data_IF_608331911305
#
_entry.id   IF_608331911305
#
_cell.length_a   1.000
_cell.length_b   1.000
_cell.length_c   1.000
_cell.angle_alpha   90.00
_cell.angle_beta   90.00
_cell.angle_gamma   90.00
#
_symmetry.space_group_name_H-M   'P 1'
#
loop_
_entity.id
_entity.type
_entity.pdbx_description
1 polymer ?
#
# COMPACT_ATOMS: atom_id res chain seq x y z
N UNK A 1 13.31 8.61 4.25
CA UNK A 1 13.21 9.47 5.47
C UNK A 1 12.37 10.81 5.50
N UNK A 2 11.42 10.69 5.92
CA UNK A 2 11.05 12.33 5.90
C UNK A 2 11.76 13.21 7.15
N UNK A 3 11.96 14.26 6.00
CA UNK A 3 12.71 15.07 6.61
C UNK A 3 11.78 16.02 7.59
N UNK A 4 11.87 16.36 8.87
CA UNK A 4 11.00 17.36 9.32
C UNK A 4 11.96 18.66 9.30
N UNK A 5 11.16 19.49 9.05
CA UNK A 5 11.63 20.83 9.30
C UNK A 5 11.17 21.07 10.56
N UNK A 6 12.31 21.99 11.56
CA UNK A 6 12.07 21.90 12.98
C UNK A 6 11.32 23.31 12.85
N UNK A 7 10.17 23.76 12.57
CA UNK A 7 8.99 24.86 12.99
C UNK A 7 8.48 24.86 13.90
N UNK A 8 8.17 25.11 15.44
CA UNK A 8 6.89 25.40 16.22
C UNK A 8 6.23 24.02 16.59
N UNK A 9 6.36 23.21 16.66
CA UNK A 9 5.71 22.06 17.30
C UNK A 9 4.64 22.77 18.69
N UNK A 10 3.05 22.97 18.52
CA UNK A 10 2.48 23.37 19.09
C UNK A 10 2.02 22.28 19.64
N UNK A 11 1.74 22.09 20.86
CA UNK A 11 0.92 20.49 21.24
C UNK A 11 -0.35 20.26 20.64
N UNK A 12 -0.44 19.07 19.81
CA UNK A 12 -1.74 18.88 19.41
C UNK A 12 -2.72 18.15 20.54
N UNK A 13 -4.03 19.11 20.61
CA UNK A 13 -4.89 18.75 21.57
C UNK A 13 -6.05 17.72 20.60
N UNK A 14 -6.44 16.63 21.82
CA UNK A 14 -7.11 15.49 21.14
C UNK A 14 -8.39 15.85 21.35
N UNK A 15 -9.38 16.04 21.01
CA UNK A 15 -10.98 15.56 20.71
C UNK A 15 -10.95 14.41 21.60
N UNK A 16 -11.29 14.35 22.85
CA UNK A 16 -12.09 12.95 23.07
C UNK A 16 -13.76 12.86 22.61
N UNK A 17 -13.47 11.92 21.81
CA UNK A 17 -14.93 11.32 21.36
C UNK A 17 -15.30 10.30 22.03
N UNK A 18 -16.57 9.43 21.94
CA UNK A 18 -17.47 8.54 22.36
C UNK A 18 -18.25 8.20 21.02
N UNK A 19 -17.58 6.71 20.89
CA UNK A 19 -18.46 6.17 19.37
C UNK A 19 -18.62 4.80 20.37
N UNK A 20 -20.27 4.86 19.48
CA UNK A 20 -21.23 3.54 20.00
C UNK A 20 -21.15 3.80 21.46
N UNK A 21 -21.85 5.03 22.21
CA UNK A 21 -22.01 5.80 23.37
C UNK A 21 -20.96 5.34 24.44
N UNK A 22 -20.20 4.16 24.45
CA UNK A 22 -19.22 4.07 25.43
C UNK A 22 -18.00 4.04 25.41
N UNK A 23 -17.13 3.98 23.89
CA UNK A 23 -15.99 3.81 23.67
C UNK A 23 -15.79 5.33 23.80
N UNK A 24 -14.71 5.39 24.63
CA UNK A 24 -13.87 6.46 24.75
C UNK A 24 -12.68 6.87 23.53
N UNK A 25 -12.20 7.20 22.62
CA UNK A 25 -11.42 7.43 21.51
C UNK A 25 -11.38 9.27 21.12
N UNK A 26 -9.87 9.04 20.34
CA UNK A 26 -9.42 10.34 19.86
C UNK A 26 -9.63 10.48 18.69
N UNK A 27 -10.40 11.78 17.92
CA UNK A 27 -10.55 12.36 16.77
C UNK A 27 -9.43 13.02 16.40
N UNK A 28 -8.35 13.10 15.23
CA UNK A 28 -7.80 13.90 14.54
C UNK A 28 -8.09 13.66 13.18
N UNK A 29 -7.77 15.06 13.02
CA UNK A 29 -8.69 15.56 11.15
C UNK A 29 -7.16 16.28 10.67
N UNK A 30 -6.75 15.67 9.58
CA UNK A 30 -5.74 16.44 8.32
C UNK A 30 -6.31 16.73 7.47
N UNK A 31 -5.39 17.74 6.50
CA UNK A 31 -5.96 18.95 5.32
C UNK A 31 -4.66 18.21 4.65
N UNK A 32 -4.62 17.38 4.00
CA UNK A 32 -3.53 17.05 3.06
C UNK A 32 -3.69 17.66 1.25
N UNK A 33 -3.09 18.29 0.83
CA UNK A 33 -2.57 19.17 -0.50
C UNK A 33 -2.92 18.51 -1.64
N UNK A 34 -2.90 16.95 -1.34
CA UNK A 34 -3.17 15.73 -2.62
C UNK A 34 -4.40 14.79 -2.50
N UNK A 35 -4.45 14.98 -1.02
CA UNK A 35 -6.05 14.06 -1.01
C UNK A 35 -7.58 14.77 -1.44
N UNK A 36 -8.35 14.19 -2.03
CA UNK A 36 -9.14 14.34 -2.48
C UNK A 36 -10.39 15.14 -1.18
N UNK A 37 -10.25 14.26 -0.41
CA UNK A 37 -10.48 14.52 1.11
C UNK A 37 -9.88 14.52 2.05
N UNK A 38 -10.44 15.38 3.31
CA UNK A 38 -9.65 15.71 4.45
C UNK A 38 -9.27 14.38 4.97
N UNK A 39 -8.30 13.68 5.60
CA UNK A 39 -8.30 12.59 6.85
C UNK A 39 -8.74 12.76 8.16
N UNK A 40 -9.77 12.12 8.31
CA UNK A 40 -10.07 11.51 9.97
C UNK A 40 -9.81 10.36 10.32
N UNK A 41 -8.94 10.83 11.44
CA UNK A 41 -8.70 9.46 11.81
C UNK A 41 -9.36 9.12 13.58
N UNK A 42 -9.95 8.02 13.94
CA UNK A 42 -10.28 7.63 15.01
C UNK A 42 -8.99 6.83 15.68
N UNK A 43 -8.52 7.13 17.13
CA UNK A 43 -7.30 6.28 17.73
C UNK A 43 -7.96 6.08 19.21
N UNK A 44 -7.61 4.80 19.82
CA UNK A 44 -7.92 4.76 21.05
C UNK A 44 -6.57 5.34 21.89
N UNK A 45 -5.27 6.07 21.38
CA UNK A 45 -4.59 6.63 21.54
C UNK A 45 -4.22 8.07 21.27
N UNK A 46 -4.20 9.30 22.20
CA UNK A 46 -3.72 10.44 21.78
C UNK A 46 -2.85 10.64 20.41
N UNK A 47 -3.70 11.55 19.54
CA UNK A 47 -3.35 11.58 18.46
C UNK A 47 -1.69 12.36 18.64
N UNK A 48 -1.08 12.13 17.49
CA UNK A 48 0.72 12.84 17.02
C UNK A 48 0.04 13.32 15.68
N UNK A 49 1.11 13.95 14.59
CA UNK A 49 1.44 13.71 13.32
C UNK A 49 2.17 12.43 13.00
N UNK A 50 2.95 11.51 14.09
CA UNK A 50 2.81 10.34 13.71
C UNK A 50 1.66 9.27 13.41
N UNK A 51 0.39 9.65 14.06
CA UNK A 51 -0.92 9.05 13.91
C UNK A 51 -1.47 9.00 12.12
N UNK A 52 -1.34 10.06 11.52
CA UNK A 52 -1.31 10.10 10.23
C UNK A 52 -0.37 9.45 9.19
N UNK A 53 1.02 9.98 9.50
CA UNK A 53 1.93 9.11 9.40
C UNK A 53 1.70 7.42 9.23
N UNK A 54 1.30 6.93 10.15
CA UNK A 54 1.35 5.61 10.31
C UNK A 54 -0.49 5.33 9.39
N UNK A 55 -1.39 5.78 9.59
CA UNK A 55 -2.63 6.15 8.71
C UNK A 55 -2.34 6.08 7.24
N UNK A 56 -1.44 7.21 6.57
CA UNK A 56 -1.04 6.84 5.47
C UNK A 56 -0.12 5.75 4.77
N UNK A 57 0.22 4.93 5.59
CA UNK A 57 0.71 3.66 5.48
C UNK A 57 -0.36 2.62 4.24
N UNK A 58 -1.68 3.15 5.12
CA UNK A 58 -2.65 2.29 4.17
C UNK A 58 -2.96 2.34 2.51
N UNK A 59 -2.30 3.39 2.23
CA UNK A 59 -2.42 3.66 0.50
C UNK A 59 -1.00 2.81 -0.04
N UNK A 60 0.06 2.93 1.05
CA UNK A 60 1.03 2.23 0.35
C UNK A 60 1.34 0.77 1.04
N UNK A 61 0.34 -0.20 1.53
CA UNK A 61 0.33 -1.41 2.10
C UNK A 61 -0.99 -2.00 1.61
N UNK A 62 -1.99 -2.07 2.69
CA UNK A 62 -3.49 -2.47 2.05
C UNK A 62 -4.33 -2.44 1.09
N UNK A 63 -4.41 -1.03 0.47
CA UNK A 63 -5.22 -0.40 -0.43
C UNK A 63 -4.50 -1.02 -2.19
N UNK A 64 -3.12 -0.70 -2.46
CA UNK A 64 -2.98 -1.55 -3.28
C UNK A 64 -3.35 -3.33 -3.55
N UNK A 65 -2.93 -3.71 -2.93
CA UNK A 65 -3.72 -5.03 -2.38
C UNK A 65 -5.22 -5.44 -2.76
N UNK A 66 -6.45 -4.70 -2.53
CA UNK A 66 -7.50 -4.72 -2.65
C UNK A 66 -7.62 -4.29 -4.28
N UNK A 67 -6.63 -3.16 -4.54
CA UNK A 67 -6.91 -3.23 -5.94
C UNK A 67 -6.44 -4.52 -6.98
N UNK A 68 -5.39 -4.97 -6.48
CA UNK A 68 -4.95 -6.72 -7.12
C UNK A 68 -6.14 -6.87 -7.23
N UNK A 69 -7.06 -7.31 -6.41
CA UNK A 69 -7.93 -8.47 -6.43
C UNK A 69 -9.64 -7.83 -7.44
N UNK A 70 -9.45 -6.17 -7.17
CA UNK A 70 -10.63 -6.22 -7.57
C UNK A 70 -10.45 -5.81 -9.50
N UNK A 71 -9.42 -5.57 -9.71
CA UNK A 71 -8.93 -5.05 -11.22
C UNK A 71 -7.16 -4.89 -12.08
N UNK A 72 -6.63 -4.40 -10.88
CA UNK A 72 -5.33 -4.55 -11.26
C UNK A 72 -4.83 -6.52 -11.55
N UNK A 73 -5.21 -7.52 -10.48
CA UNK A 73 -4.40 -8.57 -11.31
C UNK A 73 -5.76 -9.65 -11.14
N UNK A 74 -6.40 -9.93 -10.54
CA UNK A 74 -7.00 -10.77 -10.39
C UNK A 74 -8.47 -10.94 -10.76
N UNK A 75 -9.01 -9.62 -10.74
CA UNK A 75 -10.57 -9.27 -11.53
C UNK A 75 -11.83 -9.97 -10.38
N UNK A 76 -11.04 -10.58 -9.33
CA UNK A 76 -12.23 -11.17 -8.12
C UNK A 76 -13.63 -11.16 -8.38
N UNK A 77 -14.13 -9.94 -8.71
CA UNK A 77 -15.74 -9.53 -8.88
C UNK A 77 -15.89 -10.70 -10.10
N UNK A 78 -15.26 -10.48 -11.15
CA UNK A 78 -15.77 -11.30 -11.77
C UNK A 78 -15.79 -12.90 -12.21
N UNK A 79 -15.40 -13.20 -10.89
CA UNK A 79 -15.60 -15.00 -10.58
C UNK A 79 -17.38 -15.15 -10.21
N UNK A 80 -17.93 -13.78 -9.91
CA UNK A 80 -19.56 -13.87 -9.69
C UNK A 80 -20.02 -14.89 -8.56
N UNK A 81 -18.62 -15.39 -7.79
CA UNK A 81 -18.98 -16.67 -6.54
C UNK A 81 -20.02 -15.92 -5.21
N UNK A 82 -20.82 -16.45 -5.08
CA UNK A 82 -21.89 -15.64 -3.90
C UNK A 82 -21.28 -16.71 -2.37
N UNK A 83 -21.13 -18.10 -3.23
CA UNK A 83 -20.43 -19.08 -1.50
C UNK A 83 -19.72 -18.54 -1.12
N UNK A 84 -19.88 -18.27 0.56
CA UNK A 84 -18.44 -17.84 1.69
C UNK A 84 -17.30 -18.90 1.48
N UNK A 85 -17.65 -20.37 1.62
CA UNK A 85 -16.67 -20.92 1.18
C UNK A 85 -15.85 -21.21 0.14
N UNK A 86 -16.81 -20.86 -0.45
CA UNK A 86 -16.13 -21.23 -2.21
C UNK A 86 -15.09 -19.77 -2.72
N UNK A 87 -15.62 -18.68 -2.26
CA UNK A 87 -14.95 -17.38 -1.72
C UNK A 87 -13.87 -17.40 -0.72
N UNK A 88 -13.92 -17.83 0.24
CA UNK A 88 -13.05 -18.59 1.37
C UNK A 88 -11.79 -18.92 0.72
N UNK A 89 -12.08 -20.01 -0.11
CA UNK A 89 -11.01 -21.04 -1.14
C UNK A 89 -10.49 -19.92 -2.47
N UNK A 90 -11.03 -19.68 -2.84
CA UNK A 90 -10.43 -18.64 -3.86
C UNK A 90 -9.44 -17.24 -3.12
N UNK A 91 -10.13 -16.92 -2.01
CA UNK A 91 -8.72 -15.92 -1.54
C UNK A 91 -7.60 -16.24 -1.21
N UNK A 92 -7.92 -17.58 -0.56
CA UNK A 92 -6.76 -18.55 -0.19
C UNK A 92 -5.80 -19.03 -1.38
N UNK A 93 -6.26 -19.16 -2.54
CA UNK A 93 -5.62 -19.80 -3.78
C UNK A 93 -5.01 -18.17 -4.59
N UNK A 94 -5.59 -17.34 -4.04
CA UNK A 94 -5.09 -15.82 -4.87
C UNK A 94 -4.22 -15.19 -3.85
N UNK A 95 -4.12 -15.87 -2.74
CA UNK A 95 -2.79 -15.01 -1.42
C UNK A 95 -1.84 -15.84 -1.86
N UNK A 96 -2.06 -17.38 -2.16
CA UNK A 96 -1.10 -18.06 -2.43
C UNK A 96 0.11 -18.14 -4.06
N UNK A 97 -1.03 -17.52 -4.78
CA UNK A 97 -0.32 -16.81 -6.15
C UNK A 97 0.29 -16.12 -6.33
N UNK A 98 -0.48 -14.80 -5.38
CA UNK A 98 0.56 -13.70 -5.26
C UNK A 98 1.86 -13.78 -4.42
N UNK A 99 1.82 -14.54 -3.65
CA UNK A 99 3.25 -14.55 -2.71
C UNK A 99 4.31 -15.52 -4.15
N UNK A 100 3.77 -16.22 -4.75
CA UNK A 100 4.36 -17.23 -6.04
C UNK A 100 4.93 -15.48 -6.95
N UNK A 101 3.83 -15.30 -7.50
CA UNK A 101 4.58 -13.93 -8.14
C UNK A 101 5.11 -13.22 -7.28
N UNK A 102 5.26 -12.24 -6.86
CA UNK A 102 5.97 -11.84 -5.72
C UNK A 102 7.36 -12.10 -5.97
N UNK A 103 7.88 -13.80 -5.39
CA UNK A 103 8.85 -14.47 -5.46
C UNK A 103 9.61 -14.60 -6.77
N UNK A 104 8.51 -14.98 -8.05
CA UNK A 104 9.34 -14.59 -9.47
C UNK A 104 9.65 -13.43 -9.72
N UNK A 105 9.06 -12.54 -9.04
CA UNK A 105 9.29 -10.97 -9.83
C UNK A 105 10.65 -11.04 -9.13
N UNK A 106 10.94 -11.04 -7.07
CA UNK A 106 12.29 -10.74 -6.92
C UNK A 106 13.36 -11.74 -7.77
N UNK A 107 13.23 -12.74 -8.17
CA UNK A 107 14.23 -13.61 -9.11
C UNK A 107 14.52 -12.31 -10.27
N UNK A 108 13.68 -11.87 -11.22
CA UNK A 108 13.53 -10.87 -11.82
C UNK A 108 14.60 -9.75 -11.51
N UNK A 109 14.10 -9.53 -11.14
CA UNK A 109 14.79 -7.96 -10.24
C UNK A 109 16.77 -8.09 -9.90
N UNK A 110 16.27 -9.06 -8.74
CA UNK A 110 17.99 -9.63 -9.07
C UNK A 110 19.03 -10.35 -9.92
N UNK A 111 18.49 -10.93 -10.97
CA UNK A 111 19.15 -11.46 -12.13
C UNK A 111 18.76 -9.96 -12.94
N UNK A 112 18.96 -8.85 -12.41
CA UNK A 112 18.57 -7.30 -13.38
C UNK A 112 17.65 -7.62 -14.60
N UNK A 113 16.80 -8.44 -15.11
CA UNK A 113 16.32 -8.72 -16.15
C UNK A 113 14.68 -7.77 -15.88
N UNK A 114 15.13 -6.88 -14.75
CA UNK A 114 13.70 -6.26 -14.87
C UNK A 114 13.44 -5.14 -16.00
N UNK A 115 14.19 -4.42 -16.72
CA UNK A 115 13.74 -3.90 -17.62
C UNK A 115 13.66 -4.72 -19.17
N UNK A 116 13.44 -6.01 -19.22
CA UNK A 116 12.68 -6.60 -20.32
C UNK A 116 11.03 -6.58 -19.81
N UNK A 117 10.50 -6.37 -18.74
CA UNK A 117 9.14 -6.00 -18.67
C UNK A 117 8.42 -4.78 -18.06
N UNK A 118 9.12 -3.90 -17.20
CA UNK A 118 9.22 -2.70 -16.80
C UNK A 118 10.25 -2.13 -17.74
N UNK A 119 9.63 -0.93 -18.71
CA UNK A 119 10.30 -0.07 -19.25
C UNK A 119 10.79 1.10 -18.30
N UNK A 120 10.46 1.48 -17.42
CA UNK A 120 10.49 3.25 -16.70
C UNK A 120 12.08 2.44 -15.99
N UNK A 121 12.75 3.82 -16.24
CA UNK A 121 14.18 4.05 -15.56
C UNK A 121 13.69 3.73 -14.06
N UNK A 122 12.83 3.53 -13.49
CA UNK A 122 12.46 3.23 -11.87
C UNK A 122 11.57 2.36 -12.12
N UNK A 123 11.63 1.48 -10.74
CA UNK A 123 10.57 0.65 -11.12
C UNK A 123 8.82 1.16 -10.57
N UNK A 124 8.46 0.93 -12.41
CA UNK A 124 6.93 1.58 -12.13
C UNK A 124 6.10 0.76 -12.21
N UNK A 125 6.25 -0.76 -12.10
CA UNK A 125 5.23 -2.07 -11.88
C UNK A 125 5.65 -2.65 -10.46
N UNK A 126 4.50 -2.69 -9.54
CA UNK A 126 4.48 -3.95 -8.28
C UNK A 126 5.24 -4.85 -8.85
N UNK A 127 5.90 -5.53 -7.67
CA UNK A 127 6.27 -6.98 -7.59
C UNK A 127 5.34 -7.67 -8.23
N UNK A 128 3.97 -7.75 -7.59
CA UNK A 128 3.14 -9.29 -7.96
C UNK A 128 3.10 -8.34 -9.58
N UNK A 129 2.70 -7.33 -9.95
CA UNK A 129 2.95 -7.60 -11.72
C UNK A 129 3.65 -7.76 -12.61
N UNK A 130 5.22 -7.22 -11.94
CA UNK A 130 6.03 -8.07 -12.45
C UNK A 130 6.27 -9.66 -12.62
N UNK A 131 5.55 -10.23 -11.41
CA UNK A 131 5.98 -11.70 -11.18
C UNK A 131 4.84 -11.97 -12.29
N UNK A 132 3.65 -11.65 -12.16
CA UNK A 132 2.46 -11.84 -13.13
C UNK A 132 2.91 -11.60 -14.41
N UNK A 133 3.48 -10.82 -15.36
CA UNK A 133 4.01 -11.02 -15.93
C UNK A 133 5.25 -11.72 -17.10
N UNK A 134 6.36 -11.82 -15.79
CA UNK A 134 7.11 -13.32 -15.87
C UNK A 134 6.33 -14.38 -16.24
N UNK A 135 5.70 -14.79 -15.25
CA UNK A 135 4.91 -16.19 -15.13
C UNK A 135 4.10 -16.16 -16.92
N UNK A 136 3.43 -15.05 -17.36
CA UNK A 136 2.40 -14.87 -18.71
C UNK A 136 3.76 -15.48 -19.43
N UNK A 137 4.99 -14.51 -19.41
CA UNK A 137 5.83 -14.96 -20.49
C UNK A 137 6.87 -16.00 -20.22
N UNK A 138 6.87 -16.91 -19.33
CA UNK A 138 7.46 -18.11 -18.83
C UNK A 138 5.91 -19.03 -19.89
N UNK A 139 5.08 -19.14 -19.30
CA UNK A 139 3.80 -20.04 -19.86
C UNK A 139 4.18 -19.90 -21.77
N UNK A 140 3.61 -18.85 -21.87
CA UNK A 140 3.83 -18.62 -23.28
C UNK A 140 5.30 -19.13 -24.50
N UNK A 141 6.24 -19.31 -23.42
CA UNK A 141 7.06 -20.05 -24.14
C UNK A 141 7.72 -21.25 -24.03
N UNK A 142 6.50 -22.03 -22.70
CA UNK A 142 6.67 -23.55 -22.19
C UNK A 142 7.72 -23.46 -21.22
N UNK A 143 8.32 -22.45 -20.61
CA UNK A 143 9.81 -22.17 -19.67
C UNK A 143 9.16 -22.85 -18.30
N UNK A 144 10.03 -23.67 -17.82
CA UNK A 144 9.60 -23.72 -16.35
C UNK A 144 9.68 -22.50 -15.40
N UNK A 145 9.32 -22.45 -14.20
CA UNK A 145 9.36 -21.60 -13.61
C UNK A 145 10.23 -21.36 -12.43
N UNK A 146 11.04 -20.23 -12.25
CA UNK A 146 12.48 -20.02 -12.17
C UNK A 146 12.09 -20.79 -10.07
N UNK A 147 13.73 -21.15 -9.68
CA UNK A 147 13.57 -21.62 -8.43
C UNK A 147 13.27 -20.50 -8.02
N UNK A 148 12.09 -20.23 -6.64
CA UNK A 148 11.49 -19.21 -6.26
C UNK A 148 12.65 -18.63 -5.00
N UNK A 149 12.64 -17.26 -5.28
CA UNK A 149 13.57 -16.51 -3.73
C UNK A 149 13.15 -16.21 -2.63
N UNK A 150 13.91 -16.91 -1.48
CA UNK A 150 13.27 -15.99 -0.24
C UNK A 150 12.87 -14.84 -0.02
N UNK A 151 11.93 -14.22 0.57
CA UNK A 151 11.05 -13.14 0.63
C UNK A 151 12.20 -12.21 1.63
N UNK A 152 12.28 -10.49 0.94
CA UNK A 152 13.06 -10.38 1.67
C UNK A 152 12.82 -9.89 3.50
N UNK A 153 13.29 -8.97 4.28
CA UNK A 153 13.08 -9.47 5.86
C UNK A 153 12.43 -7.71 6.13
N UNK A 154 13.03 -7.09 4.70
CA UNK A 154 12.44 -5.99 4.65
C UNK A 154 11.63 -5.65 3.16
N UNK A 155 10.43 -4.65 3.47
CA UNK A 155 9.86 -4.79 2.03
C UNK A 155 10.93 -3.51 1.49
N UNK A 156 10.89 -3.88 0.17
CA UNK A 156 11.57 -2.98 -1.01
C UNK A 156 10.74 -1.72 -0.57
N UNK A 157 11.14 -0.95 -1.11
CA UNK A 157 10.72 0.39 -1.66
C UNK A 157 9.36 0.37 -2.86
N UNK A 158 8.62 1.26 -2.60
CA UNK A 158 6.91 1.30 -2.99
C UNK A 158 7.39 1.23 -4.34
N UNK A 159 6.41 1.09 -5.53
CA UNK A 159 6.71 1.26 -7.19
C UNK A 159 6.69 2.73 -7.03
N UNK A 160 7.92 3.33 -8.25
CA UNK A 160 7.76 4.60 -8.63
C UNK A 160 8.00 4.50 -10.00
N UNK A 161 7.18 5.04 -10.71
CA UNK A 161 7.74 5.85 -12.04
C UNK A 161 8.83 6.22 -12.60
N UNK A 162 9.35 7.22 -11.53
CA UNK A 162 10.56 8.29 -11.92
C UNK A 162 10.79 8.40 -10.74
N UNK A 163 11.86 9.51 -10.20
CA UNK A 163 12.45 9.97 -9.27
C UNK A 163 11.64 11.02 -8.83
N UNK A 164 10.77 12.01 -9.74
CA UNK A 164 9.84 13.22 -9.80
C UNK A 164 9.06 12.88 -9.13
N UNK A 165 7.90 11.77 -9.32
CA UNK A 165 6.87 11.33 -8.43
C UNK A 165 6.98 10.51 -7.38
N UNK A 166 8.42 9.82 -7.01
CA UNK A 166 9.17 9.40 -5.48
C UNK A 166 9.17 10.87 -5.02
N UNK A 167 9.95 12.02 -5.10
CA UNK A 167 10.14 13.20 -4.44
C UNK A 167 8.45 13.28 -4.21
N UNK A 168 7.85 13.98 -4.88
CA UNK A 168 6.62 14.22 -5.18
C UNK A 168 5.79 13.62 -3.39
N UNK A 169 6.22 12.13 -3.61
CA UNK A 169 5.11 11.33 -2.59
C UNK A 169 5.82 11.79 -1.62
N UNK A 170 7.19 11.92 -1.19
CA UNK A 170 7.88 12.10 0.01
C UNK A 170 7.89 13.48 0.54
N UNK A 171 7.68 14.49 -0.16
CA UNK A 171 7.80 15.59 0.61
C UNK A 171 6.35 16.11 0.59
N UNK A 172 5.38 15.90 0.21
CA UNK A 172 4.08 15.84 0.59
C UNK A 172 2.89 15.42 1.64
N UNK A 173 3.64 14.76 2.51
CA UNK A 173 3.05 14.75 3.54
C UNK A 173 3.52 15.42 4.75
N UNK A 174 2.93 16.66 4.59
CA UNK A 174 3.29 17.50 5.64
C UNK A 174 2.25 18.19 6.08
N UNK A 175 1.82 17.93 7.73
CA UNK A 175 0.62 18.63 8.37
C UNK A 175 0.68 19.75 8.75
N UNK A 176 -0.06 20.50 7.95
CA UNK A 176 -0.26 22.01 8.17
C UNK A 176 -1.08 22.18 9.78
N UNK A 177 -2.07 21.63 9.68
CA UNK A 177 -3.35 22.20 11.20
C UNK A 177 -3.92 20.38 11.26
N UNK A 178 -3.75 20.40 12.46
CA UNK A 178 -5.19 19.26 13.00
C UNK A 178 -5.81 20.46 13.98
N UNK A 179 -6.98 19.40 13.40
CA UNK A 179 -8.17 20.48 13.84
C UNK A 179 -9.43 19.56 14.85
N UNK A 180 -9.44 20.18 16.21
CA UNK A 180 -10.17 19.60 16.97
C UNK A 180 -11.76 20.29 17.63
N UNK A 181 -12.40 19.53 17.74
CA UNK A 181 -13.82 19.70 17.94
C UNK A 181 -14.46 19.67 19.48
N UNK A 182 -13.63 20.38 20.87
CA UNK A 182 -14.23 19.96 21.79
C UNK A 182 -15.53 20.69 22.06
N UNK A 183 -16.73 19.97 22.63
CA UNK A 183 -17.40 19.93 23.01
C UNK A 183 -17.28 20.89 24.31
#
# INVERSE_FOLDING_TARGET
>A
MLIFSPQREKPISSLEVTVLQDIKCHLATAHLALASEPWAVLSNVPPSLQTFEVYGQRFGGIEPHFKDYKSAAFELIRSHLRDAQALNCLLMLLAAASLIAIAVALVVVHEGRRKMLDWHSHRGLSFLQLGLREIQRLCYQRLPIPRLAALPRKSPPPATASLKKRTQIEQQIEFFRVTVFST
#
